data_IF_829437982654
#
_entry.id   IF_829437982654
#
_cell.length_a   1.000
_cell.length_b   1.000
_cell.length_c   1.000
_cell.angle_alpha   90.00
_cell.angle_beta   90.00
_cell.angle_gamma   90.00
#
_symmetry.space_group_name_H-M   'P 1'
#
loop_
_entity.id
_entity.type
_entity.pdbx_description
1 polymer ?
#
# COMPACT_ATOMS: atom_id res chain seq x y z
N UNK A 1 13.78 -21.92 26.13
CA UNK A 1 12.61 -21.84 24.86
C UNK A 1 12.03 -23.02 24.57
N UNK A 2 10.70 -22.79 24.45
CA UNK A 2 9.56 -23.31 23.99
C UNK A 2 9.80 -24.55 22.86
N UNK A 3 8.86 -25.04 22.47
CA UNK A 3 8.69 -25.66 21.21
C UNK A 3 8.62 -24.87 20.04
N UNK A 4 7.54 -23.99 19.98
CA UNK A 4 7.09 -22.90 18.95
C UNK A 4 8.10 -21.88 18.33
N UNK A 5 8.31 -21.45 19.95
CA UNK A 5 9.89 -20.22 19.37
C UNK A 5 10.97 -20.88 18.78
N UNK A 6 11.07 -22.31 19.04
CA UNK A 6 12.22 -22.78 18.16
C UNK A 6 11.94 -23.14 16.64
N UNK A 7 10.55 -23.94 16.96
CA UNK A 7 10.23 -23.90 14.73
C UNK A 7 10.39 -22.96 14.33
N UNK A 8 9.73 -21.73 14.68
CA UNK A 8 10.24 -19.96 14.60
C UNK A 8 11.64 -19.29 14.15
N UNK A 9 12.46 -19.88 15.64
CA UNK A 9 14.07 -19.93 14.91
C UNK A 9 14.51 -20.07 14.49
N UNK A 10 13.86 -21.83 13.86
CA UNK A 10 15.14 -22.45 12.86
C UNK A 10 14.14 -22.21 11.46
N UNK A 11 12.90 -21.93 11.16
CA UNK A 11 12.61 -21.11 9.85
C UNK A 11 13.45 -20.10 9.67
N UNK A 12 13.16 -18.92 10.31
CA UNK A 12 13.68 -17.87 10.28
C UNK A 12 15.49 -17.94 10.12
N UNK A 13 16.23 -18.67 10.77
CA UNK A 13 17.72 -19.03 10.14
C UNK A 13 17.94 -19.82 9.15
N UNK A 14 17.31 -20.38 9.10
CA UNK A 14 16.63 -21.11 7.37
C UNK A 14 16.75 -19.85 6.33
N UNK A 15 15.74 -18.98 6.60
CA UNK A 15 15.22 -18.21 5.45
C UNK A 15 16.94 -17.06 5.57
N UNK A 16 17.27 -16.85 6.37
CA UNK A 16 18.43 -15.94 6.65
C UNK A 16 19.56 -16.58 6.01
N UNK A 17 19.82 -17.76 6.02
CA UNK A 17 20.87 -18.72 5.22
C UNK A 17 20.30 -18.56 3.23
N UNK A 18 19.15 -18.59 3.12
CA UNK A 18 19.20 -18.25 1.59
C UNK A 18 19.33 -19.93 1.08
N UNK A 19 20.09 -19.76 -0.04
CA UNK A 19 20.63 -20.63 -0.58
C UNK A 19 21.69 -21.69 -0.38
N UNK A 20 22.65 -20.79 0.35
CA UNK A 20 23.46 -21.35 1.09
C UNK A 20 23.37 -22.24 2.05
N UNK A 21 21.87 -21.86 2.44
CA UNK A 21 21.88 -22.76 3.74
C UNK A 21 22.59 -22.89 5.59
N UNK A 22 22.32 -23.57 5.92
CA UNK A 22 22.94 -23.91 7.87
C UNK A 22 22.56 -25.22 8.22
N UNK A 23 24.17 -25.65 8.55
CA UNK A 23 24.00 -26.86 9.09
C UNK A 23 23.46 -27.40 10.57
N UNK A 24 22.92 -28.78 10.69
CA UNK A 24 22.23 -28.97 11.70
C UNK A 24 22.87 -28.84 13.17
N UNK A 25 24.42 -29.34 13.17
CA UNK A 25 25.32 -28.58 14.34
C UNK A 25 25.32 -27.14 14.65
N UNK A 26 25.07 -26.12 13.73
CA UNK A 26 25.11 -24.69 13.54
C UNK A 26 23.92 -24.34 14.09
N UNK A 27 22.72 -24.96 14.07
CA UNK A 27 21.29 -25.03 14.26
C UNK A 27 21.39 -24.88 16.24
N UNK A 28 21.89 -26.68 16.03
CA UNK A 28 22.12 -26.75 17.83
C UNK A 28 22.59 -25.97 18.14
N UNK A 29 23.94 -25.19 18.01
CA UNK A 29 24.92 -24.45 18.60
C UNK A 29 24.43 -22.87 18.82
N UNK A 30 23.62 -22.49 17.56
CA UNK A 30 23.09 -21.27 18.18
C UNK A 30 21.53 -21.04 18.75
N UNK A 31 20.73 -22.40 18.74
CA UNK A 31 19.71 -22.60 19.64
C UNK A 31 19.57 -22.73 21.07
N UNK A 32 21.12 -23.43 21.18
CA UNK A 32 21.06 -24.02 22.60
C UNK A 32 20.92 -25.44 22.99
N UNK A 33 20.51 -26.31 21.64
CA UNK A 33 20.34 -27.43 21.73
C UNK A 33 20.68 -28.40 21.37
N UNK A 34 19.90 -29.72 21.17
CA UNK A 34 21.06 -30.79 20.60
C UNK A 34 20.32 -30.90 19.16
N UNK A 35 21.29 -31.53 18.33
CA UNK A 35 21.33 -31.72 17.21
C UNK A 35 20.44 -32.53 16.68
N UNK A 36 19.89 -33.26 17.68
CA UNK A 36 18.61 -34.63 17.55
C UNK A 36 17.41 -33.55 17.93
N UNK A 37 17.26 -32.56 18.32
CA UNK A 37 16.48 -31.69 18.28
C UNK A 37 15.71 -30.88 17.09
N UNK A 38 17.12 -30.67 16.46
CA UNK A 38 16.83 -30.16 15.34
C UNK A 38 16.50 -30.72 14.24
N UNK A 39 16.81 -31.69 14.09
CA UNK A 39 16.23 -32.84 13.48
C UNK A 39 14.92 -33.40 13.59
N UNK A 40 14.30 -33.41 14.50
CA UNK A 40 13.43 -33.54 14.76
C UNK A 40 12.30 -32.53 14.55
N UNK A 41 12.52 -31.16 14.89
CA UNK A 41 12.04 -30.07 14.63
C UNK A 41 12.09 -29.28 12.84
N UNK A 42 13.20 -29.35 12.55
CA UNK A 42 13.16 -29.80 11.02
C UNK A 42 12.03 -30.68 10.82
N UNK A 43 12.43 -31.50 10.72
CA UNK A 43 11.36 -33.01 9.87
C UNK A 43 9.57 -32.30 10.48
N UNK A 44 9.42 -31.65 11.95
CA UNK A 44 8.08 -31.41 11.76
C UNK A 44 7.74 -30.24 11.03
N UNK A 45 8.77 -29.06 10.58
CA UNK A 45 8.32 -27.91 9.67
C UNK A 45 7.72 -28.46 8.25
N UNK A 46 8.90 -29.58 7.94
CA UNK A 46 9.09 -30.18 6.69
C UNK A 46 7.11 -30.96 6.56
N UNK A 47 6.79 -31.48 8.20
CA UNK A 47 4.93 -32.22 7.73
C UNK A 47 4.36 -30.94 8.03
N UNK A 48 4.61 -29.60 8.81
CA UNK A 48 3.82 -28.32 8.39
C UNK A 48 4.15 -27.97 6.92
N UNK A 49 4.60 -28.55 6.09
CA UNK A 49 4.48 -28.20 4.72
C UNK A 49 5.96 -27.08 3.75
N UNK A 50 6.63 -26.86 5.48
CA UNK A 50 7.50 -26.24 5.21
C UNK A 50 9.09 -26.88 4.06
N UNK A 51 9.02 -26.48 2.27
CA UNK A 51 9.98 -27.45 1.84
C UNK A 51 11.83 -27.07 2.10
N UNK A 52 11.45 -27.70 3.10
CA UNK A 52 13.10 -27.63 3.57
C UNK A 52 14.16 -28.92 2.86
N UNK A 53 15.21 -28.68 2.90
CA UNK A 53 15.69 -29.77 1.98
C UNK A 53 17.47 -29.79 2.78
N UNK A 54 17.48 -31.36 3.09
CA UNK A 54 18.84 -31.81 3.14
C UNK A 54 19.71 -31.63 1.98
N UNK A 55 21.12 -30.81 1.95
CA UNK A 55 22.02 -31.36 1.25
C UNK A 55 23.34 -31.70 1.58
N UNK A 56 23.68 -32.73 1.18
CA UNK A 56 24.69 -33.86 1.43
C UNK A 56 26.33 -33.24 0.63
N UNK A 57 27.08 -33.28 1.84
CA UNK A 57 28.60 -33.18 1.19
C UNK A 57 29.74 -31.87 2.04
N UNK A 58 30.71 -31.97 1.97
CA UNK A 58 31.27 -30.56 2.80
C UNK A 58 31.02 -29.53 2.69
N UNK A 59 30.29 -28.73 3.99
CA UNK A 59 29.74 -27.99 3.70
C UNK A 59 28.13 -27.84 3.69
N UNK A 60 27.39 -28.99 3.49
CA UNK A 60 25.94 -29.63 3.52
C UNK A 60 25.45 -29.02 4.45
N UNK A 61 23.68 -28.95 4.76
CA UNK A 61 22.98 -28.66 5.68
C UNK A 61 21.67 -28.03 5.21
N UNK A 62 20.63 -28.06 5.95
CA UNK A 62 19.42 -27.84 5.73
C UNK A 62 19.32 -26.14 4.89
N UNK A 63 18.54 -26.19 3.50
CA UNK A 63 18.27 -25.09 2.80
C UNK A 63 16.94 -25.20 2.73
N UNK A 64 16.39 -23.99 2.43
CA UNK A 64 15.17 -23.96 2.17
C UNK A 64 14.75 -23.95 0.54
N UNK A 65 13.84 -24.32 0.04
CA UNK A 65 13.83 -24.22 -1.43
C UNK A 65 13.62 -22.81 -2.25
N UNK A 66 14.43 -22.45 -2.98
CA UNK A 66 14.71 -21.49 -3.71
C UNK A 66 13.22 -21.10 -4.19
N UNK A 67 12.53 -21.82 -4.83
CA UNK A 67 11.31 -21.44 -5.09
C UNK A 67 10.26 -21.27 -3.84
N UNK A 68 10.40 -21.47 -3.02
CA UNK A 68 9.78 -20.89 -1.71
C UNK A 68 9.97 -19.32 -2.19
N UNK A 69 8.52 -19.05 -2.13
CA UNK A 69 7.79 -17.76 -2.45
C UNK A 69 8.30 -16.78 -1.11
N UNK A 70 8.05 -15.34 -1.63
CA UNK A 70 7.80 -15.29 -0.53
C UNK A 70 7.23 -15.69 0.93
N UNK A 71 7.32 -15.43 1.72
CA UNK A 71 6.76 -15.94 3.20
C UNK A 71 5.64 -15.66 3.40
N UNK A 72 4.30 -16.23 3.68
CA UNK A 72 2.67 -15.54 3.57
C UNK A 72 3.13 -13.87 4.67
N UNK A 73 3.02 -12.82 4.05
CA UNK A 73 2.65 -11.83 3.90
C UNK A 73 1.43 -11.35 4.15
N UNK A 74 1.20 -10.47 5.36
CA UNK A 74 -0.30 -9.79 5.46
C UNK A 74 -0.25 -8.97 5.30
N UNK A 75 -1.07 -8.24 4.24
CA UNK A 75 -1.27 -7.01 4.25
C UNK A 75 -2.20 -6.55 4.98
N UNK A 76 -2.16 -4.81 5.44
CA UNK A 76 -3.67 -4.36 5.59
C UNK A 76 -4.58 -3.58 4.77
N UNK A 77 -6.05 -3.65 4.53
CA UNK A 77 -6.51 -2.96 3.54
C UNK A 77 -5.86 -1.74 2.82
N UNK A 78 -5.37 -0.67 3.38
CA UNK A 78 -5.07 0.21 2.83
C UNK A 78 -3.27 -0.20 2.03
N UNK A 79 -2.41 -1.07 2.96
CA UNK A 79 -0.88 -1.87 2.20
C UNK A 79 -1.54 -1.79 1.10
N UNK A 80 -2.72 -2.87 0.95
CA UNK A 80 -2.87 -3.54 -0.79
C UNK A 80 -3.60 -2.88 -1.65
N UNK A 81 -4.32 -1.96 -1.21
CA UNK A 81 -4.80 -0.75 -2.08
C UNK A 81 -3.58 -0.24 -2.67
N UNK A 82 -2.58 0.20 -1.81
CA UNK A 82 -1.26 1.27 -1.79
C UNK A 82 -0.69 0.19 -3.61
N UNK A 83 -0.53 -0.99 -3.24
CA UNK A 83 0.08 -2.39 -3.81
C UNK A 83 -0.15 -2.21 -5.13
N UNK A 84 -1.58 -2.07 -4.90
CA UNK A 84 -2.68 -2.17 -6.22
C UNK A 84 -2.92 -1.00 -7.26
N UNK A 85 -2.77 0.27 -6.70
CA UNK A 85 -2.31 1.51 -6.92
C UNK A 85 -1.19 1.63 -7.61
N UNK A 86 -0.22 1.46 -7.06
CA UNK A 86 1.24 1.79 -7.35
C UNK A 86 1.09 0.92 -8.73
N UNK A 87 0.77 -0.71 -8.85
CA UNK A 87 1.03 -1.60 -10.18
C UNK A 87 -0.05 -0.94 -11.25
N UNK A 88 -1.22 -0.36 -11.10
CA UNK A 88 -2.03 0.30 -11.63
C UNK A 88 -1.72 1.46 -12.95
N UNK A 89 -1.08 2.12 -11.95
CA UNK A 89 -0.34 3.67 -12.44
C UNK A 89 1.47 2.91 -13.26
N UNK A 90 1.61 1.84 -13.73
CA UNK A 90 2.53 1.75 -14.67
C UNK A 90 2.40 2.11 -16.08
N UNK A 91 3.05 3.22 -16.70
CA UNK A 91 2.74 3.40 -17.89
C UNK A 91 2.27 2.27 -19.20
N UNK A 92 1.55 2.86 -19.82
CA UNK A 92 1.32 2.02 -21.00
C UNK A 92 2.58 1.39 -21.81
N UNK A 93 2.29 0.32 -22.12
CA UNK A 93 3.78 -0.41 -23.38
C UNK A 93 4.40 -1.03 -22.30
N UNK A 94 4.85 -0.29 -20.51
CA UNK A 94 5.71 -1.06 -19.65
C UNK A 94 5.59 -2.53 -19.70
N UNK A 95 6.79 -2.90 -19.85
CA UNK A 95 7.53 -4.77 -19.92
C UNK A 95 6.96 -5.43 -18.79
N UNK A 96 6.68 -4.84 -18.00
CA UNK A 96 6.24 -5.35 -16.24
C UNK A 96 4.55 -5.53 -16.38
N UNK A 97 3.60 -5.48 -17.54
CA UNK A 97 2.43 -4.70 -16.97
C UNK A 97 1.51 -6.04 -17.05
N UNK A 98 1.90 -7.16 -17.74
CA UNK A 98 1.44 -8.69 -16.78
C UNK A 98 1.94 -8.66 -15.55
N UNK A 99 2.96 -9.18 -15.74
CA UNK A 99 3.38 -9.43 -14.09
C UNK A 99 2.24 -8.81 -13.23
N UNK A 100 2.72 -7.61 -13.16
CA UNK A 100 1.80 -6.35 -12.52
C UNK A 100 0.75 -6.61 -12.22
N UNK A 101 -0.21 -6.96 -13.42
CA UNK A 101 -1.62 -7.39 -13.44
C UNK A 101 -1.86 -8.71 -12.58
N UNK A 102 -0.39 -9.95 -12.45
CA UNK A 102 -0.87 -10.96 -12.01
C UNK A 102 -0.19 -10.99 -10.31
N UNK A 103 0.51 -9.92 -10.21
CA UNK A 103 0.82 -9.50 -8.76
C UNK A 103 -0.06 -8.73 -8.24
N UNK A 104 -1.21 -7.76 -9.08
CA UNK A 104 -2.39 -7.25 -8.09
C UNK A 104 -3.21 -8.27 -7.67
N UNK A 105 -3.89 -9.41 -8.55
CA UNK A 105 -4.67 -10.61 -7.97
C UNK A 105 -4.02 -11.37 -6.54
N UNK A 106 -2.86 -11.26 -6.67
CA UNK A 106 -1.73 -12.19 -5.83
C UNK A 106 -1.93 -11.05 -4.17
N UNK A 107 -1.84 -9.78 -4.47
CA UNK A 107 -2.30 -8.97 -3.26
C UNK A 107 -3.59 -8.76 -2.53
N UNK A 108 -4.54 -9.45 -3.52
CA UNK A 108 -5.77 -9.22 -3.33
C UNK A 108 -5.85 -10.37 -2.30
N UNK A 109 -5.45 -11.68 -3.21
CA UNK A 109 -5.29 -12.95 -2.05
C UNK A 109 -4.61 -13.13 -0.95
N UNK A 110 -4.00 -12.36 -0.77
CA UNK A 110 -3.12 -12.02 0.54
C UNK A 110 -4.38 -11.71 1.80
N UNK A 111 -5.24 -10.89 1.37
CA UNK A 111 -6.40 -10.43 2.18
C UNK A 111 -7.34 -11.56 3.02
N UNK A 112 -7.43 -11.27 4.49
CA UNK A 112 -8.49 -12.09 4.79
C UNK A 112 -10.10 -11.86 4.23
N UNK A 113 -10.67 -12.43 4.60
CA UNK A 113 -12.11 -12.37 3.56
C UNK A 113 -12.91 -11.33 3.44
N UNK A 114 -13.00 -10.37 5.09
CA UNK A 114 -13.74 -9.34 5.43
C UNK A 114 -12.86 -8.04 4.96
N UNK A 115 -10.85 -8.70 5.38
CA UNK A 115 -10.32 -7.24 4.84
C UNK A 115 -10.13 -6.74 3.58
N UNK A 116 -10.83 -8.01 2.30
CA UNK A 116 -10.60 -7.58 0.73
C UNK A 116 -12.21 -6.69 0.89
N UNK A 117 -12.98 -7.00 1.23
CA UNK A 117 -14.40 -6.11 1.38
C UNK A 117 -14.34 -4.66 1.57
N UNK A 118 -13.30 -4.46 2.37
CA UNK A 118 -12.87 -3.14 2.88
C UNK A 118 -11.69 -2.23 2.14
N UNK A 119 -10.64 -2.97 1.50
CA UNK A 119 -9.74 -2.74 0.64
C UNK A 119 -10.22 -2.69 -0.84
N UNK A 120 -11.57 -3.58 -1.32
CA UNK A 120 -11.76 -2.89 -2.30
C UNK A 120 -12.81 -1.78 -2.48
N UNK A 121 -13.81 -1.81 -1.67
CA UNK A 121 -14.31 -0.49 -1.26
C UNK A 121 -13.43 0.73 -0.96
N UNK A 122 -12.54 0.61 -0.27
CA UNK A 122 -11.42 1.73 -0.52
C UNK A 122 -10.87 2.15 -2.13
N UNK A 123 -10.45 0.98 -2.91
CA UNK A 123 -9.87 1.14 -3.97
C UNK A 123 -10.96 1.43 -5.00
N UNK A 124 -12.36 1.25 -5.10
CA UNK A 124 -13.66 1.86 -6.01
C UNK A 124 -13.78 3.16 -5.90
N UNK A 125 -12.59 3.89 -4.74
CA UNK A 125 -12.64 5.74 -4.00
C UNK A 125 -10.99 6.13 -4.93
N UNK A 126 -10.09 5.27 -5.42
CA UNK A 126 -9.40 5.81 -6.23
C UNK A 126 -9.37 5.26 -7.53
N UNK A 127 -9.50 6.64 -8.45
CA UNK A 127 -9.19 6.38 -9.73
C UNK A 127 -7.89 6.97 -10.35
N UNK A 128 -7.15 6.41 -11.31
CA UNK A 128 -6.17 6.76 -12.41
C UNK A 128 -6.60 6.99 -13.82
N UNK A 129 -5.80 7.99 -13.88
CA UNK A 129 -5.64 8.18 -15.52
C UNK A 129 -4.43 7.84 -16.20
N UNK A 130 -4.16 7.30 -17.12
CA UNK A 130 -2.96 6.76 -17.86
C UNK A 130 -2.26 8.18 -18.75
N UNK A 131 -3.66 8.45 -19.52
CA UNK A 131 -3.09 9.24 -20.82
C UNK A 131 -3.11 10.86 -20.09
N UNK A 132 -2.00 11.88 -21.14
CA UNK A 132 -1.90 13.15 -21.58
C UNK A 132 -2.76 13.96 -21.62
N UNK A 133 -3.96 13.76 -21.23
CA UNK A 133 -5.35 14.66 -22.34
C UNK A 133 -5.25 16.03 -21.25
N UNK A 134 -5.60 17.12 -21.77
CA UNK A 134 -5.74 18.33 -20.80
C UNK A 134 -6.54 18.20 -19.36
N UNK A 135 -5.75 18.04 -17.90
CA UNK A 135 -6.21 18.17 -17.15
C UNK A 135 -7.21 19.26 -16.95
N UNK A 136 -8.52 19.31 -15.53
CA UNK A 136 -9.29 20.56 -15.94
C UNK A 136 -8.23 21.53 -15.51
N UNK A 137 -8.19 22.81 -16.25
CA UNK A 137 -7.51 23.78 -16.05
C UNK A 137 -7.30 24.51 -15.18
N UNK A 138 -6.50 24.41 -14.48
CA UNK A 138 -6.35 25.50 -13.16
C UNK A 138 -5.02 26.49 -14.43
N UNK A 139 -5.48 27.66 -14.58
CA UNK A 139 -4.61 28.79 -15.11
C UNK A 139 -3.72 28.90 -14.32
N UNK A 140 -2.29 29.51 -14.62
CA UNK A 140 -1.14 29.57 -13.98
C UNK A 140 -0.25 29.03 -12.98
N UNK A 141 0.67 28.71 -13.90
CA UNK A 141 2.60 28.31 -13.77
C UNK A 141 3.06 29.16 -13.29
N UNK A 142 3.92 28.64 -11.90
CA UNK A 142 4.54 29.41 -11.47
C UNK A 142 5.91 28.67 -10.46
N UNK A 143 7.02 28.35 -11.38
CA UNK A 143 7.98 27.47 -10.72
C UNK A 143 8.78 28.46 -9.54
N UNK A 144 8.98 27.55 -8.67
CA UNK A 144 9.95 27.96 -7.47
C UNK A 144 10.87 26.78 -6.67
N UNK A 145 11.88 26.39 -7.46
CA UNK A 145 13.19 26.05 -6.81
C UNK A 145 13.66 26.51 -5.23
N UNK A 146 14.45 25.86 -4.73
CA UNK A 146 15.15 25.91 -3.59
C UNK A 146 15.01 25.09 -2.16
N UNK A 147 15.86 24.60 -2.53
CA UNK A 147 17.18 24.23 -1.11
C UNK A 147 16.49 24.19 0.56
N UNK A 148 16.56 22.87 0.88
CA UNK A 148 16.06 22.67 2.76
C UNK A 148 16.59 21.81 3.43
N UNK A 149 17.36 21.04 3.41
CA UNK A 149 17.91 19.47 3.78
C UNK A 149 17.41 19.15 5.35
N UNK A 150 17.16 20.00 5.98
CA UNK A 150 16.49 19.71 7.27
C UNK A 150 14.83 20.61 7.44
N UNK A 151 13.93 21.00 6.89
CA UNK A 151 12.75 21.30 6.30
C UNK A 151 12.67 20.13 5.63
N UNK A 152 13.29 19.24 4.65
CA UNK A 152 12.72 18.28 3.77
C UNK A 152 11.98 17.43 4.81
N UNK A 153 12.75 17.05 5.90
CA UNK A 153 12.74 15.52 6.73
C UNK A 153 11.27 15.92 7.58
N UNK A 154 10.66 17.12 8.47
CA UNK A 154 9.78 17.82 8.70
C UNK A 154 9.04 18.09 7.36
N UNK A 155 8.67 18.58 6.74
CA UNK A 155 7.82 18.40 5.66
C UNK A 155 7.52 17.11 4.74
N UNK A 156 8.41 15.83 5.10
CA UNK A 156 7.88 15.03 4.79
C UNK A 156 7.05 14.29 5.65
N UNK A 157 7.18 14.69 6.87
CA UNK A 157 6.41 13.86 8.23
C UNK A 157 4.83 14.14 7.79
N UNK A 158 4.87 15.79 8.30
CA UNK A 158 4.08 16.39 7.76
C UNK A 158 2.57 16.07 6.99
N UNK A 159 3.42 16.35 5.88
CA UNK A 159 3.09 15.41 4.33
C UNK A 159 2.45 14.10 4.50
N UNK A 160 3.62 13.41 5.19
CA UNK A 160 2.88 11.61 5.53
C UNK A 160 1.62 11.72 6.15
N UNK A 161 1.69 12.61 7.08
CA UNK A 161 0.26 13.01 8.33
C UNK A 161 -1.14 13.09 7.71
N UNK A 162 -1.09 14.03 6.86
CA UNK A 162 -1.79 14.70 5.42
C UNK A 162 -2.20 13.28 4.80
N UNK A 163 -1.63 12.60 3.86
CA UNK A 163 -1.86 11.14 3.43
C UNK A 163 -2.88 10.15 4.35
N UNK A 164 -2.12 10.16 5.43
CA UNK A 164 -2.79 8.96 6.51
C UNK A 164 -4.04 9.89 6.61
N UNK A 165 -4.15 10.96 7.18
CA UNK A 165 -5.51 11.50 7.55
C UNK A 165 -6.60 11.61 6.36
N UNK A 166 -6.09 11.41 4.99
CA UNK A 166 -6.84 11.52 3.85
C UNK A 166 -7.30 10.09 3.47
N UNK A 167 -6.67 9.09 3.95
CA UNK A 167 -6.89 7.61 3.73
C UNK A 167 -8.08 7.27 4.82
N UNK A 168 -7.71 7.25 6.04
CA UNK A 168 -8.33 7.28 7.10
C UNK A 168 -9.88 8.03 7.18
N UNK A 169 -9.86 9.01 6.12
CA UNK A 169 -11.39 9.60 6.01
C UNK A 169 -12.36 9.31 4.84
N UNK A 170 -11.33 8.72 4.09
CA UNK A 170 -11.87 7.49 3.02
C UNK A 170 -12.70 6.72 3.34
N UNK A 171 -11.20 6.19 4.30
CA UNK A 171 -11.84 4.07 4.72
C UNK A 171 -12.98 4.42 5.49
N UNK A 172 -12.60 5.61 6.26
CA UNK A 172 -13.73 5.62 7.71
C UNK A 172 -15.32 6.67 7.10
N UNK A 173 -15.07 6.87 6.10
CA UNK A 173 -16.47 8.13 5.50
C UNK A 173 -16.40 9.13 6.97
N UNK A 174 -15.65 9.42 6.95
CA UNK A 174 -15.32 10.75 7.84
C UNK A 174 -15.15 12.04 7.62
N UNK A 175 -15.47 13.27 8.00
CA UNK A 175 -15.23 14.74 7.48
C UNK A 175 -13.81 14.83 7.89
N UNK A 176 -13.41 15.22 6.91
CA UNK A 176 -11.66 15.90 7.08
C UNK A 176 -11.85 17.24 7.00
N UNK A 177 -11.24 18.27 8.03
CA UNK A 177 -10.54 19.38 8.36
C UNK A 177 -9.26 19.61 7.44
N UNK A 178 -9.33 20.35 6.48
CA UNK A 178 -8.83 20.56 5.39
C UNK A 178 -7.73 22.10 5.31
N UNK A 179 -6.86 22.30 5.36
CA UNK A 179 -5.76 24.06 5.78
C UNK A 179 -5.60 23.89 3.85
N UNK A 180 -6.15 24.52 3.07
CA UNK A 180 -5.61 24.53 1.78
C UNK A 180 -5.43 25.72 1.27
N UNK A 181 -4.18 25.70 0.16
CA UNK A 181 -3.34 26.75 -0.24
C UNK A 181 -3.89 26.70 -1.43
N UNK A 182 -4.43 28.39 -2.33
CA UNK A 182 -4.99 27.87 -3.51
C UNK A 182 -4.07 27.86 -4.59
N UNK A 183 -4.25 28.55 -6.01
CA UNK A 183 -3.09 28.63 -6.63
C UNK A 183 -2.49 30.25 -6.70
N UNK A 184 -3.21 31.04 -5.99
CA UNK A 184 -3.03 32.63 -5.68
C UNK A 184 -2.30 32.70 -4.54
N UNK A 185 -1.95 31.51 -4.13
CA UNK A 185 -1.36 31.84 -2.20
C UNK A 185 -2.20 31.77 -1.19
N UNK A 186 -3.95 31.65 -1.26
CA UNK A 186 -4.47 32.65 -0.26
C UNK A 186 -4.76 30.53 0.51
N UNK A 187 -4.35 30.97 1.62
CA UNK A 187 -4.82 30.14 2.70
C UNK A 187 -6.10 30.06 3.35
N UNK A 188 -7.33 28.83 2.69
CA UNK A 188 -8.51 28.74 3.61
C UNK A 188 -8.72 27.03 4.30
N UNK A 189 -9.26 27.04 5.76
CA UNK A 189 -9.71 26.12 6.21
C UNK A 189 -11.01 25.96 5.89
N UNK A 190 -11.27 24.51 5.65
CA UNK A 190 -12.63 23.38 5.11
C UNK A 190 -12.80 22.58 5.36
N UNK A 191 -13.91 22.22 5.89
CA UNK A 191 -14.70 21.21 6.53
C UNK A 191 -15.09 20.46 4.73
N UNK A 192 -14.38 18.95 4.42
CA UNK A 192 -15.32 18.41 3.23
C UNK A 192 -15.01 17.02 3.32
N UNK A 193 -16.10 16.56 2.64
CA UNK A 193 -16.57 15.37 3.01
C UNK A 193 -16.00 14.54 1.72
N UNK A 194 -14.49 13.93 2.15
CA UNK A 194 -14.44 13.01 0.43
C UNK A 194 -14.90 12.03 -0.30
N UNK A 195 -14.73 11.79 -0.80
CA UNK A 195 -15.37 10.93 -2.37
C UNK A 195 -14.70 10.02 -2.60
N UNK A 196 -13.61 10.69 -3.43
CA UNK A 196 -12.27 9.70 -4.32
C UNK A 196 -10.87 10.50 -4.37
N UNK A 197 -10.03 9.74 -4.34
CA UNK A 197 -8.90 9.95 -5.32
C UNK A 197 -8.78 10.43 -6.49
N UNK A 198 -8.25 11.00 -6.66
CA UNK A 198 -8.48 10.96 -8.11
C UNK A 198 -6.36 10.85 -8.25
N UNK A 199 -5.67 10.14 -9.10
CA UNK A 199 -4.34 10.42 -10.20
C UNK A 199 -4.70 10.88 -11.52
N UNK A 200 -4.30 11.80 -12.07
CA UNK A 200 -4.17 12.49 -12.93
C UNK A 200 -3.36 13.57 -13.33
N UNK A 201 -2.61 13.50 -14.47
CA UNK A 201 -1.72 14.07 -15.00
C UNK A 201 -0.48 14.65 -14.19
N UNK A 202 0.06 13.20 -13.61
CA UNK A 202 1.23 12.73 -12.29
C UNK A 202 0.78 13.34 -11.31
N UNK A 203 -0.21 13.92 -10.74
CA UNK A 203 -0.95 14.62 -9.64
C UNK A 203 -1.99 13.79 -8.85
N UNK A 204 -1.93 14.25 -7.46
CA UNK A 204 -3.10 13.49 -6.99
C UNK A 204 -3.72 14.85 -6.09
N UNK A 205 -5.29 14.04 -6.50
CA UNK A 205 -6.35 15.02 -6.25
C UNK A 205 -7.31 14.26 -4.94
N UNK A 206 -7.44 14.98 -3.85
CA UNK A 206 -8.70 14.40 -3.15
C UNK A 206 -10.58 15.22 -4.01
N UNK A 207 -10.81 14.45 -4.43
CA UNK A 207 -12.20 14.88 -4.83
C UNK A 207 -13.44 14.76 -3.72
N UNK A 208 -13.81 15.86 -2.98
CA UNK A 208 -14.61 15.94 -1.53
C UNK A 208 -15.91 16.69 -1.99
N UNK A 209 -16.78 16.54 -1.30
CA UNK A 209 -17.45 17.88 -1.05
C UNK A 209 -17.79 18.95 -0.10
N UNK A 210 -17.56 20.18 -0.81
CA UNK A 210 -16.93 21.10 0.43
C UNK A 210 -18.04 21.69 1.33
N UNK A 211 -18.66 21.56 2.51
CA UNK A 211 -20.00 21.94 2.87
C UNK A 211 -19.73 23.63 2.94
N UNK A 212 -18.62 24.69 2.96
CA UNK A 212 -18.73 25.47 2.97
C UNK A 212 -19.65 25.87 1.76
N UNK A 213 -19.06 25.52 0.92
CA UNK A 213 -19.33 25.60 -0.93
C UNK A 213 -20.62 25.09 -1.55
N UNK A 214 -21.01 23.92 -0.46
CA UNK A 214 -22.07 23.51 -0.86
C UNK A 214 -22.00 22.92 -2.48
N UNK A 215 -20.53 22.11 -2.83
CA UNK A 215 -20.33 21.90 -4.24
C UNK A 215 -19.08 20.83 -4.12
N UNK A 216 -19.32 20.03 -4.96
CA UNK A 216 -17.74 19.07 -4.89
C UNK A 216 -16.45 19.92 -5.38
N UNK A 217 -15.48 19.50 -5.60
CA UNK A 217 -14.38 20.48 -5.03
C UNK A 217 -13.35 19.18 -5.05
N UNK A 218 -12.28 19.82 -6.14
CA UNK A 218 -10.89 19.06 -6.24
C UNK A 218 -9.80 19.72 -5.48
N UNK A 219 -9.45 19.12 -4.41
CA UNK A 219 -8.27 19.37 -3.94
C UNK A 219 -6.86 18.86 -4.44
N UNK A 220 -5.93 19.80 -4.91
CA UNK A 220 -4.26 19.13 -5.13
C UNK A 220 -3.78 18.92 -3.95
N UNK A 221 -3.43 17.47 -3.81
CA UNK A 221 -2.37 16.76 -2.04
C UNK A 221 -1.38 17.83 -2.21
N UNK A 222 -0.95 18.20 -2.90
CA UNK A 222 0.50 18.77 -2.69
C UNK A 222 0.09 20.13 -2.01
N UNK A 223 -1.11 20.60 -2.60
CA UNK A 223 -1.56 21.87 -1.92
C UNK A 223 -2.10 21.59 -0.69
N UNK A 224 -2.43 20.77 0.02
CA UNK A 224 -3.07 20.42 1.39
C UNK A 224 -1.78 20.98 2.27
N UNK A 225 -1.93 21.88 3.29
CA UNK A 225 -0.84 22.42 3.97
C UNK A 225 -0.80 21.57 5.46
N UNK A 226 -2.30 20.88 6.25
CA UNK A 226 -2.44 20.34 7.16
C UNK A 226 -3.87 20.09 6.78
N UNK A 227 -4.21 18.31 7.45
CA UNK A 227 -5.80 17.42 7.52
C UNK A 227 -5.59 16.83 8.29
N UNK A 228 -6.87 17.22 9.44
CA UNK A 228 -7.40 16.40 10.40
C UNK A 228 -7.97 15.83 10.14
N UNK A 229 -8.42 14.54 11.11
CA UNK A 229 -10.03 13.80 10.87
C UNK A 229 -10.70 14.21 11.68
N UNK A 230 -11.65 14.56 11.62
CA UNK A 230 -12.63 14.93 12.42
C UNK A 230 -13.61 13.87 12.88
N UNK A 231 -14.42 13.68 14.42
CA UNK A 231 -15.07 12.63 14.89
C UNK A 231 -16.26 12.21 13.72
N UNK A 232 -16.79 13.12 13.19
CA UNK A 232 -17.97 13.51 12.27
C UNK A 232 -18.02 12.23 11.14
N UNK A 233 -19.00 11.48 11.13
CA UNK A 233 -19.29 10.58 9.96
C UNK A 233 -20.45 11.31 9.09
N UNK A 234 -20.02 11.21 7.72
CA UNK A 234 -21.24 11.24 6.44
C UNK A 234 -21.44 9.85 6.12
N UNK A 235 -22.95 9.96 5.39
CA UNK A 235 -23.43 9.15 4.22
C UNK A 235 -22.81 9.27 2.85
N UNK A 236 -21.78 8.45 2.58
CA UNK A 236 -20.53 8.35 1.30
C UNK A 236 -21.96 8.65 -0.07
N UNK A 237 -21.27 10.07 -0.71
CA UNK A 237 -22.04 10.19 -1.86
C UNK A 237 -21.81 9.33 -2.80
N UNK A 238 -22.57 8.65 -3.90
CA UNK A 238 -22.43 7.83 -5.42
C UNK A 238 -21.33 8.75 -5.88
N UNK A 239 -20.35 7.94 -5.98
CA UNK A 239 -18.87 8.15 -6.93
C UNK A 239 -19.81 8.58 -8.48
N UNK A 240 -20.83 8.53 -9.06
CA UNK A 240 -21.39 9.06 -9.60
C UNK A 240 -22.37 10.52 -9.85
N UNK A 241 -22.12 10.59 -8.43
CA UNK A 241 -22.58 12.57 -7.82
C UNK A 241 -21.54 13.32 -7.85
N UNK A 242 -20.42 12.98 -8.01
CA UNK A 242 -18.82 13.54 -8.35
C UNK A 242 -19.20 14.50 -9.39
N UNK A 243 -19.80 14.80 -10.75
CA UNK A 243 -19.29 14.48 -12.41
C UNK A 243 -19.19 13.65 -12.91
N UNK A 244 -18.81 14.00 -14.30
CA UNK A 244 -18.17 12.92 -15.55
C UNK A 244 -16.33 13.14 -15.18
N UNK A 245 -15.93 11.82 -14.95
CA UNK A 245 -14.67 11.74 -14.89
C UNK A 245 -13.83 12.46 -15.91
N UNK A 246 -12.82 12.50 -15.81
CA UNK A 246 -11.76 12.81 -17.26
C UNK A 246 -12.07 12.14 -18.42
N UNK A 247 -12.39 12.38 -19.89
CA UNK A 247 -11.87 11.41 -20.28
C UNK A 247 -10.58 10.69 -20.51
N UNK A 248 -11.40 9.60 -20.23
CA UNK A 248 -9.55 8.24 -19.80
C UNK A 248 -9.67 7.77 -18.38
N UNK A 249 -10.08 8.76 -17.40
CA UNK A 249 -10.21 8.48 -15.85
C UNK A 249 -11.42 6.89 -15.97
N UNK A 250 -10.26 5.75 -15.22
CA UNK A 250 -10.87 4.45 -14.89
C UNK A 250 -10.64 4.43 -13.38
N UNK A 251 -11.56 3.52 -12.51
CA UNK A 251 -11.86 3.18 -11.33
C UNK A 251 -10.48 2.10 -11.11
N UNK A 252 -9.77 2.20 -10.03
CA UNK A 252 -8.77 1.31 -9.52
C UNK A 252 -9.09 -0.21 -9.79
N UNK A 253 -10.31 -0.44 -8.94
CA UNK A 253 -11.48 -1.39 -9.40
C UNK A 253 -12.80 -0.98 -9.54
N UNK A 254 -13.41 -2.30 -10.49
CA UNK A 254 -14.69 -1.82 -11.20
C UNK A 254 -15.69 -3.43 -10.72
N UNK A 255 -16.18 -3.82 -10.50
CA UNK A 255 -16.81 -5.07 -10.30
C UNK A 255 -17.79 -5.89 -11.30
N UNK A 256 -17.70 -4.64 -12.05
CA UNK A 256 -18.52 -5.24 -13.61
C UNK A 256 -17.85 -5.45 -14.55
N UNK A 257 -16.16 -5.49 -14.62
CA UNK A 257 -15.47 -5.24 -15.84
C UNK A 257 -14.98 -6.91 -15.35
N UNK A 258 -15.60 -7.76 -16.31
CA UNK A 258 -15.56 -9.06 -15.88
C UNK A 258 -14.80 -9.54 -17.60
#
# INVERSE_FOLDING_TARGET
MNRTERLYAIAEELRRAGRTGTTGPRLAAALEVSERTIKRDVAALQQAGLTIWAQAGPGGGYVLDPSASLPPVNFTPGQAVAVAVALATLPPGSPFAVDALAARGKVWDALAAGDRDRAQALAARVWVRHDAGPGPSDEDGGSHGGDGGGEIVGRARSHLGVLRAVEQALAGSRVLAVRYRDGRGATSSRRVEPVLLAHTDGRWYLVAWCRSREAIRWFRLERVERADLTAETYAPRPVADVGEPPVGATAVYDPDAG
#
